data_IF_666709648517
#
_entry.id   IF_666709648517
#
_cell.length_a   1.000
_cell.length_b   1.000
_cell.length_c   1.000
_cell.angle_alpha   90.00
_cell.angle_beta   90.00
_cell.angle_gamma   90.00
#
_symmetry.space_group_name_H-M   'P 1'
#
loop_
_entity.id
_entity.type
_entity.pdbx_description
1 polymer ?
#
# COMPACT_ATOMS: atom_id res chain seq x y z
N UNK A 1 23.17 7.68 13.44
CA UNK A 1 22.40 7.95 12.32
C UNK A 1 23.60 7.37 10.79
N UNK A 2 23.66 7.01 10.15
CA UNK A 2 24.49 6.60 8.97
C UNK A 2 24.27 7.58 7.85
N UNK A 3 25.33 8.07 7.40
CA UNK A 3 25.40 8.86 6.49
C UNK A 3 25.22 8.06 5.28
N UNK A 4 25.72 7.07 5.12
CA UNK A 4 25.95 6.36 4.07
C UNK A 4 25.72 5.23 4.25
N UNK A 5 24.15 4.91 3.58
CA UNK A 5 23.05 3.78 3.69
C UNK A 5 22.97 3.48 2.46
N UNK A 6 23.82 2.73 2.11
CA UNK A 6 23.87 1.71 0.37
C UNK A 6 22.56 1.28 0.21
N UNK A 7 21.82 0.62 0.98
CA UNK A 7 20.64 0.40 1.03
C UNK A 7 20.25 -1.39 0.43
N UNK A 8 21.90 -1.74 0.20
CA UNK A 8 21.34 -3.19 -0.12
C UNK A 8 21.23 -4.36 0.25
N UNK A 9 21.27 -3.83 2.03
CA UNK A 9 20.69 -4.64 3.14
C UNK A 9 19.68 -4.68 3.30
N UNK A 10 18.90 -3.57 3.29
CA UNK A 10 17.61 -3.11 3.01
C UNK A 10 17.07 -3.94 1.80
N UNK A 11 17.16 -4.00 0.97
CA UNK A 11 16.83 -4.55 -0.45
C UNK A 11 16.62 -6.21 -0.21
N UNK A 12 18.15 -6.72 0.30
CA UNK A 12 18.03 -8.03 0.29
C UNK A 12 16.84 -8.80 1.18
N UNK A 13 17.02 -7.91 2.25
CA UNK A 13 15.67 -8.04 3.81
C UNK A 13 14.64 -7.96 2.94
N UNK A 14 14.00 -7.41 2.26
CA UNK A 14 13.00 -7.26 1.87
C UNK A 14 12.63 -8.38 0.62
N UNK A 15 13.73 -8.43 -0.47
CA UNK A 15 13.52 -9.83 -1.11
C UNK A 15 13.81 -11.36 -0.35
N UNK A 16 14.32 -11.23 0.58
CA UNK A 16 14.14 -12.40 1.31
C UNK A 16 12.98 -12.81 2.04
N UNK A 17 12.23 -11.90 2.88
CA UNK A 17 11.32 -12.10 3.90
C UNK A 17 9.55 -11.75 3.09
N UNK A 18 9.76 -10.74 2.28
CA UNK A 18 8.71 -10.20 1.02
C UNK A 18 7.98 -9.04 1.88
N UNK A 19 7.64 -9.24 3.67
CA UNK A 19 7.41 -7.97 4.39
C UNK A 19 8.25 -7.24 5.24
N UNK A 20 8.11 -6.03 5.04
CA UNK A 20 9.02 -5.60 6.52
C UNK A 20 8.43 -4.58 7.24
N UNK A 21 8.29 -4.44 8.56
CA UNK A 21 8.14 -3.26 9.18
C UNK A 21 9.71 -2.53 9.80
N UNK A 22 9.49 -0.65 9.46
CA UNK A 22 10.42 0.28 9.17
C UNK A 22 10.40 1.20 10.55
N UNK A 23 10.93 1.29 11.04
CA UNK A 23 11.35 1.98 12.20
C UNK A 23 12.04 3.25 12.04
N UNK A 24 11.22 4.42 11.94
CA UNK A 24 11.84 5.11 10.74
C UNK A 24 11.88 6.69 12.37
N UNK A 25 12.81 7.60 12.22
CA UNK A 25 12.89 8.71 13.31
C UNK A 25 11.18 9.58 12.92
N UNK A 26 10.63 9.94 14.20
CA UNK A 26 9.51 10.68 14.24
C UNK A 26 9.55 12.32 13.15
N UNK A 27 10.82 12.78 12.96
CA UNK A 27 11.05 13.77 12.36
C UNK A 27 10.60 13.75 10.77
N UNK A 28 10.52 12.08 10.40
CA UNK A 28 10.43 12.26 9.13
C UNK A 28 11.63 12.25 8.04
N UNK A 29 11.13 11.93 6.33
CA UNK A 29 12.28 12.31 5.71
C UNK A 29 13.30 11.40 5.16
N UNK A 30 13.84 10.79 6.50
CA UNK A 30 14.49 9.56 6.23
C UNK A 30 14.06 8.33 5.75
N UNK A 31 12.31 8.07 6.00
CA UNK A 31 11.95 6.51 5.03
C UNK A 31 12.05 6.82 3.51
N UNK A 32 12.22 8.31 3.40
CA UNK A 32 12.14 8.60 1.45
C UNK A 32 13.49 7.78 0.84
N UNK A 33 14.66 7.74 1.83
CA UNK A 33 15.63 7.30 1.50
C UNK A 33 15.81 5.96 1.34
N UNK A 34 15.18 5.16 1.88
CA UNK A 34 14.97 3.71 1.55
C UNK A 34 14.06 3.80 0.48
N UNK A 35 13.16 4.46 0.26
CA UNK A 35 11.85 4.15 -0.99
C UNK A 35 13.01 4.64 -2.33
N UNK A 36 13.91 5.59 -2.27
CA UNK A 36 14.70 5.99 -3.76
C UNK A 36 15.34 4.49 -3.72
N UNK A 37 16.09 3.85 -3.18
CA UNK A 37 16.43 2.67 -3.28
C UNK A 37 16.12 1.46 -3.60
N UNK A 38 14.91 1.15 -3.43
CA UNK A 38 13.96 0.30 -4.22
C UNK A 38 13.56 0.96 -5.61
N UNK A 39 13.53 2.27 -5.95
CA UNK A 39 13.33 2.73 -6.85
C UNK A 39 14.39 2.36 -7.63
N UNK A 40 15.68 2.69 -7.39
CA UNK A 40 16.58 2.70 -8.47
C UNK A 40 17.23 0.85 -8.27
N UNK A 41 16.24 0.05 -7.41
CA UNK A 41 16.79 -1.23 -7.54
C UNK A 41 15.34 -1.75 -8.97
N UNK A 42 14.43 -1.66 -9.20
CA UNK A 42 13.77 -1.72 -10.18
C UNK A 42 12.62 -1.98 -9.75
N UNK A 43 11.92 -0.97 -8.71
CA UNK A 43 10.79 -1.29 -7.78
C UNK A 43 9.98 -0.49 -7.83
N UNK A 44 8.47 -0.28 -8.10
CA UNK A 44 7.67 0.35 -8.19
C UNK A 44 7.29 0.61 -6.78
N UNK A 45 7.24 1.81 -6.19
CA UNK A 45 6.84 2.07 -4.77
C UNK A 45 5.02 2.70 -5.09
N UNK A 46 4.06 2.06 -4.04
CA UNK A 46 2.76 2.84 -3.96
C UNK A 46 2.57 3.49 -2.45
N UNK A 47 2.74 4.77 -2.49
CA UNK A 47 2.79 5.08 -0.88
C UNK A 47 1.33 5.09 -0.43
N UNK A 48 0.76 4.58 0.58
CA UNK A 48 -0.40 4.63 0.95
C UNK A 48 -0.77 4.48 2.95
N UNK A 49 -1.58 4.95 3.36
CA UNK A 49 -2.12 5.44 4.50
C UNK A 49 -2.51 4.42 5.42
N UNK A 50 -2.43 4.06 6.58
CA UNK A 50 -2.82 2.75 7.46
C UNK A 50 -4.35 3.67 7.74
N UNK A 51 -4.52 5.01 8.13
CA UNK A 51 -5.52 5.20 8.97
C UNK A 51 -6.83 5.52 8.28
N UNK A 52 -6.61 5.31 6.91
CA UNK A 52 -7.49 5.30 5.38
C UNK A 52 -7.85 3.57 4.79
N UNK A 53 -7.19 3.05 5.19
CA UNK A 53 -7.19 1.50 4.35
C UNK A 53 -8.62 0.84 4.29
N UNK A 54 -9.44 0.95 5.40
CA UNK A 54 -9.89 0.06 5.87
C UNK A 54 -9.69 -1.91 6.02
N UNK A 55 -10.50 -2.24 5.70
CA UNK A 55 -10.17 -3.31 5.47
C UNK A 55 -9.38 -3.87 4.56
N UNK A 56 -7.84 -3.98 4.80
CA UNK A 56 -6.90 -4.28 3.78
C UNK A 56 -7.06 -5.26 2.63
N UNK A 57 -7.91 -6.51 2.92
CA UNK A 57 -8.23 -7.64 1.96
C UNK A 57 -9.02 -6.75 0.62
N UNK A 58 -10.27 -6.32 1.35
CA UNK A 58 -11.18 -5.53 0.89
C UNK A 58 -10.61 -4.81 -0.56
N UNK A 59 -10.22 -3.86 -0.14
CA UNK A 59 -9.15 -2.84 -0.27
C UNK A 59 -8.10 -3.19 -1.35
N UNK A 60 -7.00 -3.85 -0.88
CA UNK A 60 -5.96 -4.62 -1.87
C UNK A 60 -6.30 -4.97 -2.78
N UNK A 61 -6.74 -6.30 -2.70
CA UNK A 61 -7.06 -7.45 -3.78
C UNK A 61 -8.45 -7.72 -4.06
N UNK A 62 -9.62 -6.53 -3.74
CA UNK A 62 -11.19 -7.25 -3.64
C UNK A 62 -11.26 -5.58 -4.71
N UNK A 63 -12.81 -5.89 -5.59
CA UNK A 63 -13.53 -4.69 -5.46
C UNK A 63 -13.83 -4.12 -4.42
N UNK A 64 -13.86 -2.69 -4.16
CA UNK A 64 -13.82 -1.95 -3.20
C UNK A 64 -15.47 -1.13 -3.60
N UNK A 65 -16.45 -1.09 -2.60
CA UNK A 65 -17.27 0.35 -3.16
C UNK A 65 -17.12 1.33 -2.32
N UNK A 66 -16.63 2.27 -2.40
CA UNK A 66 -16.44 3.58 -1.83
C UNK A 66 -17.82 4.17 -1.90
N UNK A 67 -17.64 5.03 -0.58
CA UNK A 67 -19.03 5.81 -1.18
C UNK A 67 -18.16 7.60 -1.07
N UNK A 68 -18.61 8.87 -2.06
CA UNK A 68 -18.31 9.43 -2.17
C UNK A 68 -19.47 10.45 -0.92
N UNK A 69 -18.41 11.52 -0.57
CA UNK A 69 -19.28 12.58 0.35
C UNK A 69 -20.45 12.95 -0.31
N UNK A 70 -21.91 12.98 -0.63
CA UNK A 70 -22.76 13.06 -0.86
C UNK A 70 -23.47 14.53 -0.55
N UNK A 71 -22.68 15.77 0.69
CA UNK A 71 -23.42 16.40 1.08
C UNK A 71 -24.89 16.89 1.49
N UNK A 72 -25.72 15.65 1.59
CA UNK A 72 -27.28 15.79 0.93
C UNK A 72 -27.32 16.60 -0.23
N UNK A 73 -26.77 16.37 -0.89
CA UNK A 73 -27.57 17.10 -2.48
C UNK A 73 -27.81 15.89 -3.41
N UNK A 74 -27.75 14.20 -3.26
CA UNK A 74 -27.50 13.33 -3.67
C UNK A 74 -28.46 12.47 -3.58
N UNK A 75 -29.27 11.58 -4.35
CA UNK A 75 -30.37 11.04 -3.94
C UNK A 75 -31.96 11.89 -3.19
N UNK A 76 -31.73 12.90 -3.76
CA UNK A 76 -33.02 13.56 -3.08
C UNK A 76 -34.54 13.27 -3.82
N UNK A 77 -35.31 11.95 -3.26
CA UNK A 77 -36.42 12.02 -3.97
C UNK A 77 -36.76 11.31 -4.88
N UNK A 78 -35.84 10.48 -5.25
CA UNK A 78 -35.38 8.88 -6.07
C UNK A 78 -35.51 7.57 -5.47
N UNK A 79 -34.56 7.48 -4.42
CA UNK A 79 -33.87 6.35 -3.61
C UNK A 79 -33.53 6.55 -1.90
N UNK A 80 -33.15 5.65 -1.69
CA UNK A 80 -32.79 5.69 0.05
C UNK A 80 -31.66 6.69 -0.07
N UNK A 81 -31.80 7.73 0.96
CA UNK A 81 -30.50 8.43 1.15
C UNK A 81 -29.17 8.24 1.31
N UNK A 82 -28.78 7.17 0.65
CA UNK A 82 -27.33 6.66 1.07
C UNK A 82 -26.07 6.75 0.09
N UNK A 83 -26.47 7.93 -1.23
CA UNK A 83 -25.72 8.28 -2.30
C UNK A 83 -25.17 6.98 -3.26
N UNK A 84 -24.54 7.72 -3.90
CA UNK A 84 -23.73 6.87 -5.09
C UNK A 84 -22.64 6.01 -4.50
N UNK A 85 -22.29 4.44 -5.08
CA UNK A 85 -21.27 3.73 -5.03
C UNK A 85 -20.69 3.32 -5.97
N UNK A 86 -19.12 3.92 -6.04
CA UNK A 86 -18.22 3.56 -6.89
C UNK A 86 -17.41 2.20 -6.53
N UNK A 87 -17.40 1.87 -7.52
CA UNK A 87 -16.67 0.30 -7.44
C UNK A 87 -15.29 0.66 -7.81
N UNK A 88 -14.12 0.61 -7.27
CA UNK A 88 -12.74 0.76 -7.56
C UNK A 88 -12.39 -0.73 -7.77
N UNK A 89 -11.36 -0.90 -8.86
CA UNK A 89 -10.80 -1.90 -8.53
C UNK A 89 -9.82 -2.17 -7.55
N UNK A 90 -9.27 -3.65 -7.56
CA UNK A 90 -7.96 -3.84 -6.24
C UNK A 90 -6.86 -2.81 -6.75
N UNK A 91 -6.56 -1.83 -5.78
CA UNK A 91 -5.10 -1.53 -5.96
C UNK A 91 -4.16 -2.42 -6.38
N UNK A 92 -3.75 -3.27 -5.99
CA UNK A 92 -2.57 -3.53 -6.35
C UNK A 92 -3.01 -4.75 -7.56
N UNK A 93 -3.59 -5.11 -7.78
CA UNK A 93 -4.38 -5.67 -9.70
C UNK A 93 -3.84 -4.72 -10.47
N UNK A 94 -4.44 -3.59 -10.17
CA UNK A 94 -4.76 -2.21 -10.63
C UNK A 94 -3.18 -1.66 -11.06
N UNK A 95 -2.35 -2.00 -10.14
CA UNK A 95 -1.03 -1.65 -9.79
C UNK A 95 -0.20 -2.46 -11.09
N UNK A 96 -0.31 -3.62 -10.94
CA UNK A 96 0.54 -4.51 -10.65
C UNK A 96 0.42 -4.59 -12.85
N UNK A 97 -1.08 -4.36 -13.16
CA UNK A 97 -1.14 -4.44 -14.43
C UNK A 97 -0.78 -3.11 -15.49
N UNK A 98 -0.17 -2.31 -14.60
CA UNK A 98 0.56 -0.74 -15.18
C UNK A 98 1.63 -0.64 -15.07
N UNK A 99 2.42 -1.75 -14.67
CA UNK A 99 3.71 -1.93 -14.87
C UNK A 99 4.68 -2.45 -15.30
N UNK A 100 5.55 -1.72 -15.97
CA UNK A 100 6.38 -2.18 -17.40
C UNK A 100 6.37 -3.51 -16.53
N UNK A 101 7.17 -4.15 -18.38
CA UNK A 101 8.03 -5.49 -18.13
C UNK A 101 8.99 -5.65 -17.43
N UNK A 102 9.65 -4.44 -17.23
CA UNK A 102 11.33 -4.35 -17.04
C UNK A 102 11.22 -4.49 -15.28
N UNK A 103 10.17 -4.40 -14.72
CA UNK A 103 10.12 -3.76 -13.34
C UNK A 103 10.31 -4.70 -12.55
N UNK A 104 10.66 -4.79 -11.26
CA UNK A 104 10.73 -5.68 -10.36
C UNK A 104 9.28 -6.34 -9.70
N UNK A 105 8.61 -5.63 -9.16
CA UNK A 105 7.68 -5.71 -8.98
C UNK A 105 7.15 -4.32 -8.06
N UNK A 106 6.19 -4.74 -7.37
CA UNK A 106 5.33 -3.28 -6.48
C UNK A 106 5.77 -3.47 -5.20
N UNK A 107 5.96 -2.26 -4.50
CA UNK A 107 5.92 -2.49 -2.96
C UNK A 107 5.44 -1.47 -2.56
N UNK A 108 4.21 -1.86 -1.54
CA UNK A 108 3.52 -1.07 -0.77
C UNK A 108 4.27 -0.42 0.43
N UNK A 109 4.36 0.85 0.60
CA UNK A 109 4.78 1.54 0.96
C UNK A 109 3.96 1.89 2.00
N UNK A 110 3.29 1.22 3.13
CA UNK A 110 2.31 2.05 4.08
C UNK A 110 2.67 2.67 5.15
N UNK A 111 2.50 3.66 5.58
CA UNK A 111 2.80 5.37 5.74
C UNK A 111 1.89 4.95 7.21
N UNK A 112 2.28 5.15 8.67
CA UNK A 112 1.56 5.58 9.86
C UNK A 112 1.10 3.91 10.32
N UNK A 113 1.77 2.90 9.89
CA UNK A 113 1.45 1.62 10.31
C UNK A 113 1.09 1.05 11.48
N UNK A 114 1.63 2.17 12.66
CA UNK A 114 1.24 1.87 14.13
C UNK A 114 0.02 1.90 14.83
N UNK A 115 -1.17 2.10 13.89
CA UNK A 115 -2.70 1.73 14.01
C UNK A 115 -3.07 0.33 13.57
N UNK A 116 -2.00 -0.68 12.80
CA UNK A 116 -2.61 -1.46 12.13
C UNK A 116 -2.80 -2.95 13.37
N UNK A 117 -3.88 -3.55 13.61
CA UNK A 117 -4.08 -4.21 14.22
C UNK A 117 -3.36 -5.45 13.76
N UNK A 118 -3.09 -6.74 14.84
CA UNK A 118 -1.80 -7.53 14.67
C UNK A 118 -2.81 -8.71 13.35
N UNK A 119 -3.95 -8.82 12.94
CA UNK A 119 -4.34 -9.40 12.47
C UNK A 119 -4.34 -8.76 10.40
N UNK A 120 -4.27 -7.26 10.79
CA UNK A 120 -4.08 -6.81 9.73
C UNK A 120 -2.17 -6.83 9.21
N UNK A 121 -1.58 -6.59 10.01
CA UNK A 121 -0.27 -6.92 10.08
C UNK A 121 -0.36 -8.63 9.47
N UNK A 122 -0.85 -9.70 9.62
CA UNK A 122 -0.64 -10.83 9.44
C UNK A 122 -0.85 -11.09 7.94
N UNK A 123 -2.15 -10.08 7.74
CA UNK A 123 -2.56 -9.95 6.61
C UNK A 123 -1.58 -9.69 5.67
N UNK A 124 -1.27 -8.85 5.65
CA UNK A 124 0.14 -8.08 4.68
C UNK A 124 1.48 -8.84 5.18
N UNK A 125 1.61 -9.51 5.81
CA UNK A 125 2.75 -10.76 5.84
C UNK A 125 2.44 -11.50 5.10
N UNK A 126 1.52 -11.97 4.40
CA UNK A 126 1.29 -13.21 3.91
C UNK A 126 0.79 -12.68 2.45
N UNK A 127 0.52 -11.35 2.22
CA UNK A 127 0.35 -11.17 1.03
C UNK A 127 1.52 -11.12 -0.19
N UNK A 128 2.44 -11.15 0.04
CA UNK A 128 3.89 -11.52 -1.20
C UNK A 128 3.68 -13.38 -0.93
N UNK A 129 3.39 -14.07 -0.11
CA UNK A 129 3.58 -15.51 -0.48
C UNK A 129 2.34 -15.51 -1.67
N UNK A 130 1.14 -15.10 -1.78
CA UNK A 130 0.13 -15.18 -2.48
C UNK A 130 0.47 -14.60 -4.02
N UNK A 131 0.96 -13.65 -3.94
CA UNK A 131 1.73 -12.69 -5.19
C UNK A 131 3.37 -12.15 -4.71
N UNK A 132 4.09 -12.69 -5.54
CA UNK A 132 5.58 -13.37 -5.30
C UNK A 132 5.95 -11.81 -5.77
N UNK A 133 5.65 -10.92 -6.71
CA UNK A 133 5.88 -9.78 -7.19
C UNK A 133 5.31 -8.42 -6.25
N UNK A 134 4.47 -8.82 -5.32
CA UNK A 134 4.24 -7.74 -3.84
C UNK A 134 5.23 -8.01 -2.98
N UNK A 135 5.57 -7.00 -2.68
CA UNK A 135 6.41 -6.64 -1.36
C UNK A 135 6.18 -5.74 -0.52
#
# INVERSE_FOLDING_TARGET
>A
MALITTGKSFIRALEKSGALAVYAPLEGGFEGRYQRRLRAAGYTTVSITAKGLGDPAAYLTGIHGVRPPHLGKKNMGKSAAVGDVYYLPPLVNYQLSALSPNSKGLVLWIIEGIILSSQEVEYLTTLPQQEPRVK
#
